data_IF_516181463382
#
_entry.id   IF_516181463382
#
_cell.length_a   1.000
_cell.length_b   1.000
_cell.length_c   1.000
_cell.angle_alpha   90.00
_cell.angle_beta   90.00
_cell.angle_gamma   90.00
#
_symmetry.space_group_name_H-M   'P 1'
#
loop_
_entity.id
_entity.type
_entity.pdbx_description
1 polymer ?
#
# COMPACT_ATOMS: atom_id res chain seq x y z
N UNK A 1 21.70 12.40 -10.12
CA UNK A 1 20.72 11.90 -10.00
C UNK A 1 20.57 10.59 -10.18
N UNK A 2 20.38 10.10 -9.48
CA UNK A 2 20.47 8.55 -8.84
C UNK A 2 19.77 7.84 -9.98
N UNK A 3 20.19 6.78 -10.55
CA UNK A 3 20.25 5.85 -11.32
C UNK A 3 18.57 5.00 -11.33
N UNK A 4 18.15 4.83 -10.08
CA UNK A 4 16.73 4.68 -9.73
C UNK A 4 15.88 5.73 -10.22
N UNK A 5 16.15 6.82 -9.93
CA UNK A 5 15.27 8.06 -10.28
C UNK A 5 14.68 7.96 -12.08
N UNK A 6 15.92 7.55 -12.45
CA UNK A 6 15.89 7.28 -14.17
C UNK A 6 15.02 6.35 -14.62
N UNK A 7 15.39 4.89 -13.60
CA UNK A 7 14.48 3.85 -13.62
C UNK A 7 13.14 4.03 -13.72
N UNK A 8 12.87 4.71 -12.90
CA UNK A 8 11.10 5.07 -11.98
C UNK A 8 11.02 5.76 -13.37
N UNK A 9 11.39 6.99 -13.78
CA UNK A 9 10.43 7.85 -14.35
C UNK A 9 11.00 7.06 -16.05
N UNK A 10 11.45 6.21 -16.17
CA UNK A 10 11.73 5.54 -17.57
C UNK A 10 9.90 4.20 -17.38
N UNK A 11 9.92 3.91 -16.03
CA UNK A 11 8.62 3.15 -15.93
C UNK A 11 7.57 3.81 -15.98
N UNK A 12 7.33 5.47 -15.52
CA UNK A 12 6.16 6.10 -15.44
C UNK A 12 6.45 6.68 -16.87
N UNK A 13 7.16 7.04 -17.77
CA UNK A 13 7.12 7.55 -19.20
C UNK A 13 6.69 6.35 -20.35
N UNK A 14 7.11 5.01 -19.96
CA UNK A 14 6.70 3.78 -20.71
C UNK A 14 5.14 3.68 -20.90
N UNK A 15 4.68 4.00 -19.37
CA UNK A 15 3.33 3.57 -19.14
C UNK A 15 2.35 4.44 -19.41
N UNK A 16 2.75 5.60 -19.15
CA UNK A 16 2.06 6.89 -19.33
C UNK A 16 1.17 7.29 -21.02
N UNK A 17 2.13 6.68 -21.42
CA UNK A 17 1.79 6.94 -23.01
C UNK A 17 1.71 8.40 -23.24
N UNK A 18 0.35 9.36 -23.72
CA UNK A 18 0.19 10.50 -23.90
C UNK A 18 -0.62 11.17 -22.82
N UNK A 19 -0.90 10.99 -22.21
CA UNK A 19 -1.58 10.71 -20.99
C UNK A 19 -0.38 11.85 -20.10
N UNK A 20 -0.58 12.40 -18.66
CA UNK A 20 0.59 13.21 -17.73
C UNK A 20 0.30 12.40 -16.33
N UNK A 21 -0.54 11.79 -16.30
CA UNK A 21 -1.24 10.89 -15.27
C UNK A 21 -1.11 9.86 -15.63
N UNK A 22 -1.06 8.89 -14.34
CA UNK A 22 -1.35 7.36 -14.19
C UNK A 22 -2.74 7.08 -13.28
N UNK A 23 -3.72 6.26 -14.03
CA UNK A 23 -5.34 6.31 -13.89
C UNK A 23 -4.94 4.61 -12.92
N UNK A 24 -5.89 4.55 -11.90
CA UNK A 24 -5.76 2.98 -11.64
C UNK A 24 -5.73 1.69 -12.42
N UNK A 25 -6.41 1.72 -13.17
CA UNK A 25 -6.09 1.25 -14.67
C UNK A 25 -4.41 1.17 -15.40
N UNK A 26 -4.38 1.48 -15.53
CA UNK A 26 -2.75 2.24 -15.65
C UNK A 26 -1.44 1.62 -14.83
N UNK A 27 -2.03 2.05 -13.65
CA UNK A 27 -1.24 1.52 -12.22
C UNK A 27 -1.17 -0.16 -11.91
N UNK A 28 -2.06 -0.54 -12.34
CA UNK A 28 -2.43 -1.92 -12.23
C UNK A 28 -1.44 -2.95 -13.23
N UNK A 29 -1.70 -2.12 -14.38
CA UNK A 29 -0.94 -3.02 -15.47
C UNK A 29 0.64 -2.77 -15.40
N UNK A 30 0.85 -1.71 -14.80
CA UNK A 30 2.50 -1.12 -14.46
C UNK A 30 2.95 -2.20 -14.07
N UNK A 31 2.36 -2.05 -12.14
CA UNK A 31 2.82 -2.58 -11.18
C UNK A 31 2.71 -4.32 -11.72
N UNK A 32 1.70 -4.45 -11.71
CA UNK A 32 1.78 -6.30 -12.08
C UNK A 32 2.47 -6.78 -13.04
N UNK A 33 3.20 -5.41 -14.35
CA UNK A 33 3.92 -6.04 -15.56
C UNK A 33 5.18 -6.59 -14.68
N UNK A 34 5.83 -5.09 -14.04
CA UNK A 34 6.98 -5.37 -13.19
C UNK A 34 7.21 -5.76 -11.98
N UNK A 35 6.18 -6.36 -11.88
CA UNK A 35 6.18 -7.30 -10.28
C UNK A 35 6.41 -8.92 -10.56
N UNK A 36 5.55 -9.16 -11.80
CA UNK A 36 5.51 -10.38 -12.24
C UNK A 36 6.69 -10.87 -12.62
N UNK A 37 7.38 -10.21 -13.32
CA UNK A 37 8.66 -10.19 -13.84
C UNK A 37 9.80 -10.62 -12.41
N UNK A 38 9.45 -10.77 -11.38
CA UNK A 38 10.27 -10.92 -10.41
C UNK A 38 10.14 -12.47 -9.88
N UNK A 39 11.00 -12.90 -9.93
CA UNK A 39 10.86 -14.68 -9.26
C UNK A 39 11.59 -15.13 -8.19
N UNK A 40 11.76 -14.05 -7.23
CA UNK A 40 12.35 -13.54 -5.72
C UNK A 40 11.44 -13.92 -5.09
N UNK A 41 9.91 -13.28 -5.72
CA UNK A 41 8.28 -13.66 -4.36
C UNK A 41 7.20 -14.22 -5.07
N UNK A 42 6.51 -14.77 -4.56
CA UNK A 42 4.86 -14.65 -4.79
C UNK A 42 4.15 -13.13 -5.37
N UNK A 43 3.83 -13.94 -6.40
CA UNK A 43 3.02 -12.29 -6.37
C UNK A 43 2.11 -12.39 -7.64
N UNK A 44 0.70 -12.45 -7.22
CA UNK A 44 -0.33 -13.26 -7.85
C UNK A 44 -1.41 -11.69 -8.34
N UNK A 45 -0.53 -10.48 -8.68
CA UNK A 45 -1.33 -9.27 -9.30
C UNK A 45 -1.93 -8.33 -7.85
N UNK A 46 -1.77 -7.06 -8.18
CA UNK A 46 -2.75 -6.29 -7.47
C UNK A 46 -4.01 -6.46 -8.40
N UNK A 47 -5.08 -6.17 -7.02
CA UNK A 47 -6.48 -6.11 -7.66
C UNK A 47 -7.09 -4.44 -7.97
N UNK A 48 -7.87 -3.82 -8.72
CA UNK A 48 -8.58 -2.45 -9.16
C UNK A 48 -8.78 -1.91 -8.13
N UNK A 49 -9.12 -2.31 -6.88
CA UNK A 49 -9.29 -1.75 -5.41
C UNK A 49 -7.86 -1.23 -5.06
N UNK A 50 -6.96 -2.75 -4.66
CA UNK A 50 -5.78 -1.93 -4.00
C UNK A 50 -5.13 -0.41 -4.48
N UNK A 51 -5.37 -0.81 -6.13
CA UNK A 51 -4.57 0.53 -7.22
C UNK A 51 -5.33 1.90 -6.99
N UNK A 52 -6.85 1.18 -6.31
CA UNK A 52 -7.62 2.70 -6.09
C UNK A 52 -7.33 3.45 -4.77
N UNK A 53 -7.29 2.26 -3.53
CA UNK A 53 -6.24 2.41 -2.30
C UNK A 53 -4.69 3.27 -2.44
N UNK A 54 -3.94 2.69 -3.02
CA UNK A 54 -2.50 3.16 -3.54
C UNK A 54 -3.04 4.66 -4.08
N UNK A 55 -3.98 4.86 -4.91
CA UNK A 55 -3.92 6.30 -6.02
C UNK A 55 -4.66 7.30 -4.45
N UNK A 56 -5.72 7.15 -4.03
CA UNK A 56 -6.20 7.65 -2.65
C UNK A 56 -4.97 8.19 -1.71
N UNK A 57 -4.33 7.36 -0.84
CA UNK A 57 -3.34 7.74 0.03
C UNK A 57 -2.32 8.28 -0.56
N UNK A 58 -1.98 8.54 -2.09
CA UNK A 58 -0.96 9.69 -2.18
C UNK A 58 -1.23 10.94 -3.62
N UNK A 59 -2.40 10.94 -3.81
CA UNK A 59 -3.19 11.59 -4.73
C UNK A 59 -3.57 13.25 -4.29
N UNK A 60 -3.11 13.91 -3.99
CA UNK A 60 -2.38 15.02 -3.42
C UNK A 60 -3.04 16.40 -4.01
N UNK A 61 -3.24 16.22 -5.13
CA UNK A 61 -4.48 17.60 -5.86
C UNK A 61 -5.31 17.19 -5.81
N UNK A 62 -6.12 15.61 -6.10
CA UNK A 62 -7.17 15.47 -5.56
C UNK A 62 -7.45 14.91 -7.40
N UNK A 63 -6.71 14.85 -8.21
CA UNK A 63 -7.10 14.24 -9.73
C UNK A 63 -7.73 13.19 -9.68
N UNK A 64 -7.64 12.22 -8.75
CA UNK A 64 -8.13 10.72 -8.88
C UNK A 64 -7.04 10.10 -9.99
N UNK A 65 -6.04 10.13 -10.11
CA UNK A 65 -4.84 9.41 -10.60
C UNK A 65 -3.16 9.52 -10.03
N UNK A 66 -2.04 9.39 -10.67
CA UNK A 66 -0.83 9.75 -10.01
C UNK A 66 0.01 10.75 -10.94
N UNK A 67 0.66 11.88 -10.51
CA UNK A 67 1.41 12.18 -11.26
C UNK A 67 2.81 11.90 -10.84
N UNK A 68 3.80 12.29 -11.61
CA UNK A 68 5.02 11.81 -12.19
C UNK A 68 5.95 11.25 -10.26
N UNK A 69 5.21 12.54 -9.77
CA UNK A 69 5.92 12.42 -7.94
C UNK A 69 5.48 11.51 -7.43
N UNK A 70 3.90 11.79 -7.16
CA UNK A 70 3.14 10.57 -6.17
C UNK A 70 3.34 9.18 -6.86
N UNK A 71 3.38 8.53 -8.40
CA UNK A 71 3.75 7.64 -8.70
C UNK A 71 5.44 7.26 -7.88
N UNK A 72 6.54 8.21 -8.03
CA UNK A 72 7.56 8.33 -7.71
C UNK A 72 7.82 7.75 -6.22
N UNK A 73 6.47 8.45 -5.25
CA UNK A 73 6.35 8.17 -4.00
C UNK A 73 6.16 6.58 -4.00
N UNK A 74 4.86 6.27 -4.70
CA UNK A 74 4.05 4.94 -4.33
C UNK A 74 5.28 3.51 -4.84
N UNK A 75 6.28 4.06 -5.38
CA UNK A 75 6.89 3.32 -6.01
C UNK A 75 8.33 2.99 -4.62
N UNK A 76 8.40 3.71 -4.29
CA UNK A 76 9.57 3.84 -3.14
C UNK A 76 8.90 3.62 -1.95
N UNK A 77 7.59 3.11 -1.81
CA UNK A 77 6.90 2.75 -0.73
C UNK A 77 6.82 1.12 -1.08
N UNK A 78 6.70 0.57 -2.16
CA UNK A 78 6.15 -0.44 -2.80
C UNK A 78 7.08 -1.33 -2.55
N UNK A 79 8.67 -0.68 -2.53
CA UNK A 79 9.87 -0.70 -2.57
C UNK A 79 10.65 -1.60 -1.12
N UNK A 80 10.26 -0.31 -0.04
CA UNK A 80 10.27 -0.54 1.08
C UNK A 80 9.51 -1.40 1.87
N UNK A 81 8.39 -1.96 1.58
CA UNK A 81 7.23 -2.62 1.73
C UNK A 81 7.82 -4.09 1.06
N UNK A 82 8.46 -4.48 0.05
CA UNK A 82 8.64 -5.10 -0.56
C UNK A 82 10.25 -5.89 0.59
N UNK A 83 11.13 -4.78 0.79
CA UNK A 83 12.23 -5.43 1.70
C UNK A 83 11.74 -6.01 3.11
N UNK A 84 10.97 -5.13 3.75
CA UNK A 84 10.56 -5.65 4.61
C UNK A 84 9.70 -7.46 4.49
N UNK A 85 8.69 -7.51 3.88
CA UNK A 85 8.22 -8.60 2.83
C UNK A 85 9.25 -10.06 3.21
N UNK A 86 10.27 -9.54 2.54
CA UNK A 86 11.34 -10.42 2.11
C UNK A 86 12.23 -10.98 3.16
N UNK A 87 12.50 -10.10 3.75
CA UNK A 87 13.04 -10.11 5.62
C UNK A 87 12.07 -10.87 6.43
N UNK A 88 11.23 -11.01 6.26
CA UNK A 88 9.96 -11.75 6.97
C UNK A 88 9.83 -13.19 6.30
N UNK A 89 9.94 -13.61 5.08
CA UNK A 89 9.44 -14.59 4.35
C UNK A 89 10.91 -15.36 4.88
N UNK A 90 10.90 -15.56 5.54
CA UNK A 90 12.62 -16.75 5.11
C UNK A 90 12.37 -17.87 4.99
N UNK A 91 11.77 -18.04 4.74
CA UNK A 91 11.48 -19.88 4.20
C UNK A 91 11.22 -19.67 2.73
N UNK A 92 10.64 -18.49 2.17
CA UNK A 92 10.45 -18.58 0.73
C UNK A 92 9.14 -18.88 0.19
N UNK A 93 8.19 -19.22 0.87
CA UNK A 93 7.26 -19.94 0.87
C UNK A 93 6.16 -18.60 0.03
N UNK A 94 6.43 -17.45 0.22
CA UNK A 94 5.66 -16.52 -0.39
C UNK A 94 4.08 -16.00 0.18
N UNK A 95 4.78 -15.94 1.81
CA UNK A 95 3.27 -15.52 2.79
C UNK A 95 4.30 -15.43 4.02
N UNK A 96 3.42 -14.52 4.85
CA UNK A 96 3.92 -14.74 6.11
C UNK A 96 2.90 -14.86 6.94
N UNK A 97 3.01 -15.28 8.04
CA UNK A 97 2.48 -15.55 9.23
C UNK A 97 2.08 -14.32 10.13
N UNK A 98 0.92 -15.03 10.98
CA UNK A 98 0.39 -13.93 11.67
C UNK A 98 1.67 -13.65 12.85
N UNK A 99 2.26 -14.01 13.04
CA UNK A 99 3.59 -13.37 14.26
C UNK A 99 4.72 -12.19 13.18
N UNK A 100 4.98 -12.75 11.91
CA UNK A 100 5.69 -12.31 10.96
C UNK A 100 4.68 -10.74 10.90
N UNK A 101 3.89 -11.08 10.65
CA UNK A 101 3.19 -9.53 10.10
C UNK A 101 3.61 -8.68 11.50
N UNK A 102 3.40 -9.50 12.81
CA UNK A 102 3.89 -8.02 13.51
C UNK A 102 4.86 -7.26 14.08
N UNK A 103 6.25 -8.51 13.16
CA UNK A 103 7.21 -7.87 13.51
C UNK A 103 7.30 -6.71 12.33
N UNK A 104 6.45 -7.04 10.60
CA UNK A 104 6.33 -6.40 9.78
C UNK A 104 6.05 -5.41 9.97
N UNK A 105 4.51 -4.91 10.58
CA UNK A 105 4.12 -3.72 10.62
C UNK A 105 5.03 -2.20 11.88
N UNK A 106 5.87 -3.44 12.58
CA UNK A 106 6.65 -2.60 13.55
C UNK A 106 7.83 -1.89 12.59
N UNK A 107 8.64 -2.86 11.68
CA UNK A 107 9.21 -2.11 10.79
C UNK A 107 9.01 -1.43 9.85
N UNK A 108 7.73 -1.22 9.41
CA UNK A 108 7.01 -0.37 8.65
C UNK A 108 6.38 0.84 9.25
N UNK A 109 7.03 0.80 10.93
CA UNK A 109 6.60 2.01 11.73
C UNK A 109 5.39 2.12 12.57
N UNK A 110 4.71 1.19 11.84
CA UNK A 110 3.01 1.00 12.83
C UNK A 110 3.60 0.44 14.06
N UNK A 111 3.23 1.23 15.25
CA UNK A 111 2.91 0.33 16.83
C UNK A 111 1.10 0.31 16.70
N UNK A 112 0.93 -1.10 17.14
CA UNK A 112 -0.60 -1.35 16.83
C UNK A 112 -0.35 -2.09 18.23
N UNK A 113 -1.82 -1.79 19.12
CA UNK A 113 -2.22 -2.94 20.05
C UNK A 113 -2.40 -4.55 19.27
N UNK A 114 -2.76 -5.57 20.62
CA UNK A 114 -3.00 -6.72 19.86
C UNK A 114 -4.46 -6.73 19.30
N UNK A 115 -5.48 -6.13 19.76
CA UNK A 115 -6.77 -6.13 18.95
C UNK A 115 -6.79 -5.61 17.51
N UNK A 116 -5.99 -4.45 17.31
CA UNK A 116 -5.86 -4.40 15.55
C UNK A 116 -4.91 -5.58 15.08
N UNK A 117 -4.22 -5.77 15.60
CA UNK A 117 -3.37 -6.76 15.32
C UNK A 117 -4.17 -8.39 14.51
N UNK A 118 -5.01 -8.63 15.64
CA UNK A 118 -6.11 -9.65 15.18
C UNK A 118 -6.69 -9.01 14.35
N UNK A 119 -6.95 -8.13 14.19
CA UNK A 119 -8.34 -7.33 13.00
C UNK A 119 -7.62 -7.64 11.90
N UNK A 120 -6.28 -7.16 11.97
CA UNK A 120 -5.45 -7.05 10.30
C UNK A 120 -5.43 -8.71 9.93
N UNK A 121 -4.85 -9.70 11.33
CA UNK A 121 -4.32 -10.61 10.85
C UNK A 121 -5.78 -11.56 9.75
N UNK A 122 -6.87 -11.27 10.82
CA UNK A 122 -8.56 -11.79 10.12
C UNK A 122 -8.82 -11.52 8.58
N UNK A 123 -8.34 -10.20 8.51
CA UNK A 123 -8.80 -9.54 7.14
C UNK A 123 -7.90 -9.42 6.11
N UNK A 124 -6.92 -10.11 6.24
CA UNK A 124 -5.59 -10.08 4.97
C UNK A 124 -5.07 -11.26 4.97
N UNK A 125 -5.28 -12.36 6.48
CA UNK A 125 -4.63 -13.92 5.74
C UNK A 125 -5.75 -14.62 4.70
N UNK A 126 -4.48 -15.04 4.15
CA UNK A 126 -5.71 -16.23 2.98
C UNK A 126 -5.61 -17.40 3.34
N UNK A 127 -6.05 -18.50 2.50
CA UNK A 127 -6.27 -19.42 2.81
C UNK A 127 -5.56 -20.47 3.66
N UNK A 128 -4.40 -20.55 3.59
CA UNK A 128 -3.16 -20.74 4.11
C UNK A 128 -2.79 -20.07 5.56
N UNK A 129 -3.90 -19.13 6.49
CA UNK A 129 -3.62 -18.84 7.57
C UNK A 129 -2.12 -17.71 7.52
N UNK A 130 -1.44 -17.74 6.15
CA UNK A 130 -0.41 -16.35 6.34
C UNK A 130 -1.31 -15.17 5.06
N UNK A 131 -0.12 -14.09 5.20
CA UNK A 131 -0.34 -13.17 3.89
C UNK A 131 0.37 -12.74 3.12
N UNK A 132 0.04 -12.63 1.93
CA UNK A 132 0.86 -13.09 0.58
C UNK A 132 1.68 -11.59 0.72
N UNK A 133 2.19 -11.23 -0.54
CA UNK A 133 2.66 -9.97 -0.65
C UNK A 133 1.99 -8.97 -1.13
N UNK A 134 0.69 -9.47 -1.90
CA UNK A 134 -0.69 -8.54 -2.37
C UNK A 134 -1.04 -7.84 -1.17
N UNK A 135 -1.41 -8.89 -0.37
CA UNK A 135 -2.64 -8.68 0.83
C UNK A 135 -1.56 -7.46 1.73
N UNK A 136 -0.37 -8.15 2.00
CA UNK A 136 0.63 -7.65 3.01
C UNK A 136 0.41 -6.06 2.48
N UNK A 137 0.81 -5.53 1.29
CA UNK A 137 0.65 -4.44 0.70
C UNK A 137 -0.40 -3.27 0.89
N UNK A 138 -1.13 -4.00 0.36
CA UNK A 138 -3.12 -3.39 0.60
C UNK A 138 -3.26 -3.55 1.91
N UNK A 139 -2.50 -3.94 2.88
CA UNK A 139 -2.48 -3.80 4.78
C UNK A 139 -1.85 -2.28 4.89
N UNK A 140 -0.90 -2.65 4.33
CA UNK A 140 0.15 -1.27 4.66
C UNK A 140 -0.26 0.01 4.14
N UNK A 141 -0.93 0.29 2.96
CA UNK A 141 -1.74 1.24 2.19
C UNK A 141 -2.58 1.74 3.08
N UNK A 142 -3.17 0.67 3.43
CA UNK A 142 -5.01 0.95 3.69
C UNK A 142 -4.81 1.65 5.70
N UNK A 143 -3.46 1.00 6.46
CA UNK A 143 -3.42 1.74 7.32
C UNK A 143 -2.26 2.81 7.22
N UNK A 144 -2.00 3.17 6.41
CA UNK A 144 -1.31 4.71 6.25
C UNK A 144 -2.42 5.50 5.67
N UNK A 145 -3.36 5.48 5.22
CA UNK A 145 -4.60 5.84 4.74
C UNK A 145 -5.21 6.10 6.34
N UNK A 146 -5.75 5.32 6.75
CA UNK A 146 -6.20 5.27 7.29
C UNK A 146 -5.31 6.47 9.29
N UNK A 147 -4.07 6.58 8.99
CA UNK A 147 -3.86 6.87 10.83
C UNK A 147 -3.17 8.45 9.89
N UNK A 148 -3.33 8.64 8.66
CA UNK A 148 -3.54 10.04 7.66
C UNK A 148 -4.74 10.56 8.16
N UNK A 149 -5.64 10.02 7.87
CA UNK A 149 -7.21 10.50 7.51
C UNK A 149 -7.34 10.73 9.57
N UNK A 150 -7.04 10.14 10.31
CA UNK A 150 -7.16 10.58 11.82
C UNK A 150 -6.57 11.51 12.41
N UNK A 151 -5.19 11.63 11.82
CA UNK A 151 -4.63 12.75 12.03
C UNK A 151 -4.85 14.13 11.45
N UNK A 152 -5.84 13.73 10.31
CA UNK A 152 -6.55 14.84 9.92
C UNK A 152 -7.20 15.94 10.63
N UNK A 153 -8.29 14.42 11.02
CA UNK A 153 -9.43 15.03 11.79
C UNK A 153 -8.89 15.17 13.09
N UNK A 154 -8.14 14.52 14.50
CA UNK A 154 -7.94 15.00 15.43
C UNK A 154 -7.08 15.84 16.00
N UNK A 155 -7.64 17.26 15.48
CA UNK A 155 -7.43 18.57 15.24
C UNK A 155 -5.99 18.70 16.82
N UNK A 156 -6.87 18.32 17.87
CA UNK A 156 -6.04 19.09 19.51
C UNK A 156 -5.46 17.89 19.56
N UNK A 157 -5.10 16.71 18.96
CA UNK A 157 -4.30 15.43 19.55
C UNK A 157 -4.37 15.07 20.46
N UNK A 158 -5.89 14.77 20.59
CA UNK A 158 -6.54 14.16 22.15
C UNK A 158 -6.64 12.60 21.50
N UNK A 159 -6.52 11.85 20.61
CA UNK A 159 -6.67 10.64 20.52
C UNK A 159 -8.07 9.96 20.16
N UNK A 160 -9.06 11.42 20.10
CA UNK A 160 -10.40 10.86 19.91
C UNK A 160 -10.95 12.35 19.01
N UNK A 161 -11.76 11.16 17.58
CA UNK A 161 -12.46 12.04 16.59
C UNK A 161 -13.84 11.84 17.28
N UNK A 162 -14.84 12.83 17.02
CA UNK A 162 -16.47 13.16 16.59
C UNK A 162 -16.68 13.31 15.31
N UNK A 163 -17.73 12.27 15.16
CA UNK A 163 -17.96 12.53 13.69
C UNK A 163 -19.60 12.14 13.55
N UNK A 164 -20.27 12.79 12.76
CA UNK A 164 -21.33 12.34 12.20
C UNK A 164 -21.36 11.37 11.62
N UNK A 165 -22.88 10.15 11.41
CA UNK A 165 -22.61 9.47 10.58
C UNK A 165 -22.48 9.90 8.69
N UNK A 166 -22.89 10.87 8.31
CA UNK A 166 -22.42 10.99 7.28
C UNK A 166 -20.75 12.14 7.13
N UNK A 167 -20.33 12.27 8.03
CA UNK A 167 -18.76 12.03 7.98
C UNK A 167 -18.05 10.69 7.69
N UNK A 168 -18.60 9.78 9.04
CA UNK A 168 -18.27 8.76 9.29
C UNK A 168 -18.11 7.84 7.86
N UNK A 169 -19.26 7.71 7.33
CA UNK A 169 -19.29 7.45 6.17
C UNK A 169 -18.47 7.46 4.75
N UNK A 170 -18.59 9.10 4.92
CA UNK A 170 -17.51 9.50 3.65
C UNK A 170 -16.19 9.10 4.04
N UNK A 171 -15.51 9.07 5.40
CA UNK A 171 -14.24 8.33 5.97
C UNK A 171 -13.99 6.73 5.16
N UNK A 172 -15.48 5.95 5.21
CA UNK A 172 -14.85 4.74 5.74
C UNK A 172 -15.03 4.37 3.54
N UNK A 173 -15.78 5.68 3.39
CA UNK A 173 -15.95 4.93 1.98
C UNK A 173 -15.12 5.19 0.79
N UNK A 174 -14.31 6.53 0.67
CA UNK A 174 -13.06 6.71 0.18
C UNK A 174 -11.88 5.51 0.17
#
# INVERSE_FOLDING_TARGET
MDEEDEHVRSLFEEFVGKDSEISANQLKRVLNEVLSKRTDMKFDGFNINTCREMISLLDSDGTGSLGPMEFKTLWLKIRTYLEIFQEMDHNHVGTIEAHEMRTALKKAGFTLNNQVQQTIAMRYACSKLGVDFNGFVACMIRLETLFKLFRLLDKDQNGIVQLSLAEWLCCVLV
#
